data_IF_977427197123
#
_entry.id   IF_977427197123
#
_cell.length_a   1.000
_cell.length_b   1.000
_cell.length_c   1.000
_cell.angle_alpha   90.00
_cell.angle_beta   90.00
_cell.angle_gamma   90.00
#
_symmetry.space_group_name_H-M   'P 1'
#
loop_
_entity.id
_entity.type
_entity.pdbx_description
1 polymer ?
#
# COMPACT_ATOMS: atom_id res chain seq x y z
N UNK A 1 -16.50 -12.34 26.21
CA UNK A 1 -16.53 -11.23 25.61
C UNK A 1 -17.05 -9.90 26.82
N UNK A 2 -16.74 -8.86 27.14
CA UNK A 2 -16.83 -7.82 27.82
C UNK A 2 -16.14 -6.68 27.01
N UNK A 3 -17.46 -6.23 26.37
CA UNK A 3 -16.38 -4.89 25.73
C UNK A 3 -16.00 -4.04 26.77
N UNK A 4 -14.62 -3.46 26.19
CA UNK A 4 -14.46 -2.38 27.00
C UNK A 4 -15.56 -1.27 27.28
N UNK A 5 -15.64 -0.75 28.02
CA UNK A 5 -16.67 0.45 28.19
C UNK A 5 -15.94 1.65 27.79
N UNK A 6 -16.27 2.41 26.58
CA UNK A 6 -15.96 3.75 26.38
C UNK A 6 -16.15 4.91 27.72
N UNK A 7 -15.42 5.64 28.23
CA UNK A 7 -15.28 6.15 29.27
C UNK A 7 -16.19 6.60 29.75
N UNK A 8 -17.08 6.45 30.84
CA UNK A 8 -18.43 7.04 31.11
C UNK A 8 -19.10 8.41 30.43
N UNK A 9 -19.54 8.78 29.46
CA UNK A 9 -19.92 10.46 29.46
C UNK A 9 -18.97 10.39 27.99
N UNK A 10 -18.50 10.04 27.17
CA UNK A 10 -17.96 10.29 26.09
C UNK A 10 -19.19 9.78 24.81
N UNK A 11 -19.60 10.65 24.40
CA UNK A 11 -20.33 10.09 22.52
C UNK A 11 -19.22 10.43 21.60
N UNK A 12 -19.47 9.76 20.91
CA UNK A 12 -18.53 9.26 19.77
C UNK A 12 -18.66 10.94 19.20
N UNK A 13 -17.73 11.24 18.27
CA UNK A 13 -17.53 12.22 18.01
C UNK A 13 -18.67 12.41 16.66
N UNK A 14 -19.34 13.75 16.81
CA UNK A 14 -20.10 13.76 15.55
C UNK A 14 -20.83 15.43 15.31
N UNK A 15 -21.43 16.26 14.77
CA UNK A 15 -22.00 16.99 14.20
C UNK A 15 -22.98 17.30 13.59
N UNK A 16 -23.96 17.21 14.23
CA UNK A 16 -25.40 16.74 13.65
C UNK A 16 -26.04 17.73 12.92
N UNK A 17 -25.29 19.37 12.43
CA UNK A 17 -25.59 20.13 12.00
C UNK A 17 -25.04 20.43 10.84
N UNK A 18 -23.68 20.19 10.68
CA UNK A 18 -23.31 19.67 9.52
C UNK A 18 -23.83 18.51 8.37
N UNK A 19 -24.12 17.60 9.73
CA UNK A 19 -24.96 16.41 8.30
C UNK A 19 -26.33 16.87 8.35
N UNK A 20 -26.74 17.50 8.39
CA UNK A 20 -28.01 17.97 9.01
C UNK A 20 -27.95 19.42 7.31
N UNK A 21 -26.47 20.12 7.40
CA UNK A 21 -26.50 20.80 6.37
C UNK A 21 -26.14 20.80 5.33
N UNK A 22 -25.19 19.25 5.01
CA UNK A 22 -25.00 18.61 3.72
C UNK A 22 -26.12 17.87 3.06
N UNK A 23 -26.87 17.17 3.92
CA UNK A 23 -28.54 16.72 3.35
C UNK A 23 -29.31 17.85 3.23
N UNK A 24 -29.57 19.07 3.42
CA UNK A 24 -30.06 20.33 3.23
C UNK A 24 -29.41 21.23 1.77
N UNK A 25 -28.05 21.18 1.83
CA UNK A 25 -27.67 21.37 0.60
C UNK A 25 -28.01 20.58 -0.64
N UNK A 26 -28.00 19.30 -0.77
CA UNK A 26 -28.34 18.21 -1.68
C UNK A 26 -30.01 18.40 -2.31
N UNK A 27 -30.80 19.44 -1.11
CA UNK A 27 -32.15 19.28 -1.54
C UNK A 27 -32.36 20.88 -2.20
N UNK A 28 -31.37 21.53 -1.84
CA UNK A 28 -31.81 22.89 -1.91
C UNK A 28 -30.86 23.15 -3.28
N UNK A 29 -29.69 22.25 -3.94
CA UNK A 29 -29.38 22.48 -5.17
C UNK A 29 -28.95 21.00 -5.16
N UNK A 30 -29.63 19.96 -6.02
CA UNK A 30 -29.13 19.06 -6.34
C UNK A 30 -27.64 18.45 -6.62
N UNK A 31 -27.36 19.40 -7.88
CA UNK A 31 -26.36 19.09 -8.48
C UNK A 31 -24.74 19.30 -7.35
N UNK A 32 -24.84 20.34 -6.20
CA UNK A 32 -24.32 20.01 -4.93
C UNK A 32 -23.86 18.27 -4.81
N UNK A 33 -24.54 17.78 -4.53
CA UNK A 33 -24.25 16.48 -4.45
C UNK A 33 -22.75 15.65 -4.75
N UNK A 34 -23.25 16.01 -6.09
CA UNK A 34 -21.64 15.86 -7.12
C UNK A 34 -20.43 16.22 -6.50
N UNK A 35 -20.02 17.48 -5.65
CA UNK A 35 -18.80 18.11 -4.57
C UNK A 35 -18.89 17.05 -3.53
N UNK A 36 -19.31 16.54 -2.76
CA UNK A 36 -19.05 15.63 -1.72
C UNK A 36 -19.12 14.20 -2.01
N UNK A 37 -19.97 13.82 -3.29
CA UNK A 37 -19.92 12.10 -3.67
C UNK A 37 -18.30 11.29 -3.37
N UNK A 38 -17.27 12.41 -4.09
CA UNK A 38 -16.18 11.99 -4.39
C UNK A 38 -15.04 11.35 -2.73
N UNK A 39 -15.89 11.97 -1.66
CA UNK A 39 -15.08 11.72 -0.24
C UNK A 39 -15.66 11.19 0.64
N UNK A 40 -17.42 11.80 0.63
CA UNK A 40 -18.04 11.48 1.57
C UNK A 40 -19.16 10.31 1.10
N UNK A 41 -19.19 9.43 2.39
CA UNK A 41 -20.10 7.77 1.83
C UNK A 41 -20.83 7.88 3.18
N UNK A 42 -22.54 7.09 2.80
CA UNK A 42 -23.58 7.07 3.33
C UNK A 42 -22.86 6.60 5.36
N UNK A 43 -21.87 5.81 5.34
CA UNK A 43 -21.66 5.52 6.71
C UNK A 43 -20.75 6.54 7.45
N UNK A 44 -19.96 7.48 6.53
CA UNK A 44 -19.75 8.55 7.18
C UNK A 44 -20.49 9.29 7.91
N UNK A 45 -21.85 9.15 8.24
CA UNK A 45 -22.82 10.16 8.62
C UNK A 45 -22.85 8.85 10.40
N UNK A 46 -23.31 9.99 10.97
CA UNK A 46 -23.13 9.61 12.95
C UNK A 46 -24.50 8.71 12.57
N UNK A 47 -25.50 9.62 12.35
CA UNK A 47 -26.77 9.15 12.37
C UNK A 47 -27.16 8.36 10.93
N UNK A 48 -27.35 6.91 11.21
CA UNK A 48 -27.79 5.85 10.66
C UNK A 48 -29.24 6.60 9.32
N UNK A 49 -30.25 6.99 10.04
CA UNK A 49 -31.11 7.85 9.48
C UNK A 49 -30.51 8.69 8.36
N UNK A 50 -29.52 9.76 8.84
CA UNK A 50 -28.53 10.42 7.54
C UNK A 50 -28.35 10.01 6.54
N UNK A 51 -27.40 9.07 7.32
CA UNK A 51 -26.74 8.40 5.92
C UNK A 51 -27.57 7.57 5.14
N UNK A 52 -29.41 6.90 5.38
CA UNK A 52 -30.28 5.95 4.52
C UNK A 52 -30.72 7.45 3.75
N UNK A 53 -30.70 8.67 4.17
CA UNK A 53 -31.46 9.68 3.28
C UNK A 53 -30.05 10.41 2.15
N UNK A 54 -28.70 10.05 2.41
CA UNK A 54 -27.84 10.49 1.34
C UNK A 54 -27.40 9.64 0.71
N UNK A 55 -27.89 8.17 0.71
CA UNK A 55 -27.50 7.02 -0.01
C UNK A 55 -28.62 7.01 -1.26
N UNK A 56 -30.34 7.88 -0.43
CA UNK A 56 -31.56 7.57 -0.93
C UNK A 56 -31.32 8.72 -2.53
N UNK A 57 -30.75 10.09 -1.55
CA UNK A 57 -30.24 10.57 -2.60
C UNK A 57 -29.13 10.22 -4.01
N UNK A 58 -27.97 9.50 -3.57
CA UNK A 58 -27.09 9.18 -4.30
C UNK A 58 -27.76 7.85 -5.22
N UNK A 59 -28.88 7.33 -4.79
CA UNK A 59 -29.52 6.43 -5.61
C UNK A 59 -30.08 6.86 -6.86
N UNK A 60 -30.56 8.33 -6.50
CA UNK A 60 -31.51 8.86 -7.58
C UNK A 60 -30.70 9.66 -8.63
N UNK A 61 -29.52 10.60 -7.89
CA UNK A 61 -28.11 10.85 -8.35
C UNK A 61 -27.59 10.15 -9.96
N UNK A 62 -27.56 8.68 -9.23
CA UNK A 62 -27.11 7.97 -9.94
C UNK A 62 -28.12 6.96 -11.37
N UNK A 63 -29.13 6.90 -11.11
CA UNK A 63 -30.37 6.94 -11.59
C UNK A 63 -30.62 8.33 -12.73
N UNK A 64 -29.96 9.66 -12.54
CA UNK A 64 -30.34 10.42 -13.67
C UNK A 64 -31.81 11.44 -13.29
N UNK A 65 -32.29 10.70 -12.29
CA UNK A 65 -33.41 11.64 -11.61
C UNK A 65 -33.28 12.80 -10.85
N UNK A 66 -33.87 13.52 -10.73
CA UNK A 66 -34.06 14.96 -9.92
C UNK A 66 -34.39 14.69 -8.50
N UNK A 67 -33.01 15.24 -7.78
CA UNK A 67 -33.39 14.81 -6.54
C UNK A 67 -34.23 16.22 -5.51
N UNK A 68 -35.41 15.81 -5.08
CA UNK A 68 -36.02 16.75 -4.69
C UNK A 68 -37.10 16.38 -3.47
N UNK A 69 -37.61 16.65 -2.54
CA UNK A 69 -38.29 16.39 -1.14
C UNK A 69 -39.56 15.58 -2.25
N UNK A 70 -40.15 15.10 -3.12
CA UNK A 70 -41.19 13.95 -3.58
C UNK A 70 -40.37 12.74 -4.23
N UNK A 71 -39.34 13.45 -4.56
CA UNK A 71 -38.33 12.05 -5.29
C UNK A 71 -37.75 11.42 -4.03
N UNK A 72 -37.34 12.01 -3.33
CA UNK A 72 -36.06 11.57 -2.48
C UNK A 72 -37.43 11.21 -1.01
N UNK A 73 -38.55 11.93 -1.20
CA UNK A 73 -39.50 10.66 -0.14
C UNK A 73 -40.08 9.99 -0.43
N UNK A 74 -40.59 9.58 -2.30
CA UNK A 74 -40.25 8.29 -3.01
C UNK A 74 -39.67 7.43 -3.08
N UNK A 75 -38.25 7.84 -2.65
CA UNK A 75 -36.93 6.59 -2.90
C UNK A 75 -36.90 5.87 -1.51
N UNK A 76 -37.16 6.79 -0.43
CA UNK A 76 -37.10 7.04 0.66
C UNK A 76 -38.48 5.67 1.16
N UNK A 77 -39.26 5.72 0.46
CA UNK A 77 -40.48 4.81 0.80
C UNK A 77 -40.17 3.43 0.33
N UNK A 78 -39.73 3.47 -1.07
CA UNK A 78 -39.85 2.38 -2.06
C UNK A 78 -38.27 1.14 -0.77
N UNK A 79 -37.63 2.24 -0.18
CA UNK A 79 -36.49 1.67 0.68
C UNK A 79 -37.24 1.32 2.00
N UNK A 80 -38.62 1.57 2.25
CA UNK A 80 -38.73 0.77 3.61
C UNK A 80 -38.96 1.97 4.89
N UNK A 81 -37.81 3.06 4.36
CA UNK A 81 -36.90 4.25 5.19
C UNK A 81 -37.55 5.42 5.67
N UNK A 82 -38.79 6.10 4.47
CA UNK A 82 -39.29 6.93 4.72
C UNK A 82 -39.85 7.33 6.23
N UNK A 83 -40.54 6.58 7.20
CA UNK A 83 -41.07 6.89 8.60
C UNK A 83 -39.72 6.76 9.25
N UNK A 84 -38.99 5.82 9.45
CA UNK A 84 -37.69 5.55 10.38
C UNK A 84 -37.04 7.11 10.15
N UNK A 85 -36.77 8.04 8.74
CA UNK A 85 -36.27 9.19 8.48
C UNK A 85 -37.28 10.43 9.53
N UNK A 86 -37.99 10.50 10.02
CA UNK A 86 -38.98 11.21 10.25
C UNK A 86 -40.01 11.70 9.16
N UNK A 87 -40.15 11.34 8.36
CA UNK A 87 -40.88 11.73 6.99
C UNK A 87 -40.86 12.79 6.38
N UNK A 88 -41.93 13.53 5.45
CA UNK A 88 -41.35 14.46 4.63
C UNK A 88 -41.10 15.86 5.14
N UNK A 89 -41.87 15.39 6.32
CA UNK A 89 -41.63 16.72 7.39
C UNK A 89 -39.95 17.29 7.75
N UNK A 90 -39.38 16.22 8.13
CA UNK A 90 -37.75 16.16 8.08
C UNK A 90 -36.98 16.63 7.33
N UNK A 91 -37.58 16.29 5.85
CA UNK A 91 -36.69 16.64 4.45
C UNK A 91 -37.08 18.11 4.15
N UNK A 92 -38.31 18.42 4.60
CA UNK A 92 -38.36 19.90 4.13
C UNK A 92 -37.58 20.68 5.31
N UNK A 93 -37.65 20.04 6.87
CA UNK A 93 -37.05 21.16 7.65
C UNK A 93 -35.55 20.89 7.70
N UNK A 94 -34.63 19.76 7.02
CA UNK A 94 -33.64 20.08 6.67
C UNK A 94 -33.04 20.93 5.51
N UNK A 95 -34.00 20.78 4.64
CA UNK A 95 -33.94 22.16 3.29
C UNK A 95 -33.93 23.21 3.85
N UNK A 96 -34.70 23.86 4.70
CA UNK A 96 -34.89 25.47 5.30
C UNK A 96 -33.75 25.00 6.45
N UNK A 97 -33.11 24.85 7.08
CA UNK A 97 -31.99 25.02 7.78
C UNK A 97 -30.67 25.77 7.32
N UNK A 98 -30.42 24.85 5.79
CA UNK A 98 -29.40 25.56 5.37
C UNK A 98 -30.07 27.02 4.28
N UNK A 99 -28.98 27.75 4.74
CA UNK A 99 -28.75 29.18 4.18
C UNK A 99 -28.65 29.20 2.27
N UNK A 100 -27.47 28.47 2.14
CA UNK A 100 -26.81 28.11 1.06
C UNK A 100 -25.83 26.80 0.68
N UNK A 101 -26.45 26.26 -0.99
CA UNK A 101 -25.44 24.68 -0.89
C UNK A 101 -24.30 24.89 -1.49
N UNK A 102 -24.00 26.07 -1.33
CA UNK A 102 -22.64 26.97 -1.61
C UNK A 102 -21.62 25.93 -0.69
N UNK A 103 -21.40 26.02 0.16
CA UNK A 103 -20.85 25.50 1.45
C UNK A 103 -20.96 23.90 1.50
N UNK A 104 -21.43 23.36 0.79
CA UNK A 104 -22.04 21.82 0.97
C UNK A 104 -20.05 20.93 1.42
N UNK A 105 -19.13 21.18 0.42
CA UNK A 105 -17.41 20.72 0.54
C UNK A 105 -17.43 21.02 1.85
N UNK A 106 -17.87 22.10 2.83
CA UNK A 106 -17.29 22.64 3.75
C UNK A 106 -18.05 21.59 4.78
N UNK A 107 -19.05 21.24 4.89
CA UNK A 107 -19.95 20.72 5.77
C UNK A 107 -19.63 18.77 5.63
N UNK A 108 -19.45 18.41 4.58
CA UNK A 108 -18.89 17.39 3.88
C UNK A 108 -17.53 16.64 4.84
N UNK A 109 -17.16 17.96 4.84
CA UNK A 109 -15.51 17.90 5.12
C UNK A 109 -15.12 17.46 6.61
N UNK A 110 -16.24 18.42 7.49
CA UNK A 110 -16.85 18.38 8.72
C UNK A 110 -17.34 17.11 8.90
N UNK A 111 -18.15 16.44 8.22
CA UNK A 111 -18.92 15.07 8.63
C UNK A 111 -17.40 13.62 8.38
N UNK A 112 -16.98 14.03 7.39
CA UNK A 112 -15.74 13.16 7.45
C UNK A 112 -14.72 12.84 8.45
N UNK A 113 -14.29 14.52 8.63
CA UNK A 113 -13.37 14.38 9.87
C UNK A 113 -14.12 13.81 11.12
N UNK A 114 -15.25 13.80 11.85
CA UNK A 114 -15.94 13.30 12.64
C UNK A 114 -15.62 11.70 12.29
N UNK A 115 -16.30 11.53 11.18
CA UNK A 115 -16.39 9.97 10.61
C UNK A 115 -14.86 9.15 11.11
N UNK A 116 -14.06 9.87 10.48
CA UNK A 116 -12.38 9.70 10.37
C UNK A 116 -11.96 9.42 12.47
N UNK A 117 -12.66 10.34 12.66
CA UNK A 117 -12.12 10.23 14.48
C UNK A 117 -13.22 9.46 15.10
N UNK A 118 -13.67 8.90 14.41
CA UNK A 118 -15.56 7.69 14.81
C UNK A 118 -13.97 6.42 14.70
N UNK A 119 -13.79 5.99 13.46
CA UNK A 119 -13.30 5.19 13.40
C UNK A 119 -12.20 4.78 13.40
N UNK A 120 -11.59 5.70 14.19
CA UNK A 120 -10.04 5.84 15.14
C UNK A 120 -10.58 4.90 16.37
N UNK A 121 -11.31 5.51 16.91
CA UNK A 121 -12.12 4.74 18.47
C UNK A 121 -12.67 3.70 18.28
N UNK A 122 -13.41 3.06 17.21
CA UNK A 122 -13.62 1.86 17.02
C UNK A 122 -12.47 0.97 16.61
N UNK A 123 -11.46 0.96 15.87
CA UNK A 123 -10.05 0.64 15.53
C UNK A 123 -9.13 0.46 17.36
N UNK A 124 -9.34 1.74 17.92
CA UNK A 124 -8.73 1.41 19.63
C UNK A 124 -9.56 0.79 20.02
N UNK A 125 -10.88 0.72 20.42
CA UNK A 125 -11.62 -0.42 20.97
C UNK A 125 -11.64 -1.95 20.64
N UNK A 126 -11.42 -2.05 19.08
CA UNK A 126 -10.94 -3.38 18.75
C UNK A 126 -9.38 -3.82 18.92
N UNK A 127 -8.79 -2.82 18.91
CA UNK A 127 -7.28 -3.27 19.45
C UNK A 127 -6.94 -3.94 20.60
N UNK A 128 -7.55 -3.42 21.63
CA UNK A 128 -7.84 -3.47 23.40
C UNK A 128 -8.33 -4.62 23.56
N UNK A 129 -9.60 -4.92 22.61
CA UNK A 129 -10.31 -6.36 22.86
C UNK A 129 -9.31 -7.16 22.52
N UNK A 130 -7.84 -7.03 21.64
CA UNK A 130 -7.25 -8.14 21.10
C UNK A 130 -6.65 -8.77 22.47
N UNK A 131 -6.21 -7.33 23.27
CA UNK A 131 -5.31 -7.54 24.37
C UNK A 131 -5.79 -8.15 25.34
N UNK A 132 -7.81 -8.23 25.46
CA UNK A 132 -8.15 -9.60 26.60
C UNK A 132 -8.68 -10.52 25.94
N UNK A 133 -7.96 -10.99 24.39
CA UNK A 133 -8.65 -12.25 24.34
C UNK A 133 -7.94 -13.30 24.07
N UNK A 134 -7.75 -13.96 25.40
CA UNK A 134 -6.88 -15.14 25.72
C UNK A 134 -6.85 -16.57 24.10
N UNK A 135 -7.95 -16.36 23.09
CA UNK A 135 -8.06 -17.05 22.26
C UNK A 135 -7.44 -16.81 21.14
N UNK A 136 -6.86 -15.71 21.13
CA UNK A 136 -5.94 -15.09 19.88
C UNK A 136 -4.49 -14.94 20.29
N UNK A 137 -3.74 -15.82 19.55
CA UNK A 137 -2.40 -15.32 19.58
C UNK A 137 -1.49 -14.14 19.43
N UNK A 138 -0.44 -13.80 20.25
CA UNK A 138 -0.70 -12.31 20.44
C UNK A 138 0.22 -12.03 19.59
N UNK A 139 1.12 -12.73 18.08
CA UNK A 139 1.61 -12.25 16.79
C UNK A 139 0.43 -11.69 15.92
N UNK A 140 -0.62 -12.83 16.43
CA UNK A 140 -1.63 -12.58 15.29
C UNK A 140 -2.63 -11.10 15.66
N UNK A 141 -2.96 -10.93 17.20
CA UNK A 141 -3.65 -9.63 18.09
C UNK A 141 -2.76 -8.46 17.26
N UNK A 142 -1.32 -8.67 17.12
CA UNK A 142 -0.58 -7.34 16.88
C UNK A 142 -0.82 -7.49 15.34
N UNK A 143 -0.78 -8.13 14.48
CA UNK A 143 -1.05 -8.49 13.12
C UNK A 143 -2.24 -7.81 12.70
N UNK A 144 -3.68 -8.36 13.10
CA UNK A 144 -4.75 -7.50 12.97
C UNK A 144 -5.10 -6.23 13.31
N UNK A 145 -4.50 -6.00 14.89
CA UNK A 145 -4.30 -4.15 15.16
C UNK A 145 -3.84 -3.55 14.34
N UNK A 146 -2.47 -3.65 13.59
CA UNK A 146 -1.69 -3.27 12.78
C UNK A 146 -2.57 -2.89 11.32
N UNK A 147 -2.90 -3.72 10.75
CA UNK A 147 -4.32 -3.84 9.63
C UNK A 147 -5.24 -2.83 9.82
N UNK A 148 -6.24 -2.63 11.21
CA UNK A 148 -6.55 -2.04 11.42
C UNK A 148 -6.66 -0.53 11.93
N UNK A 149 -5.45 -0.01 12.45
CA UNK A 149 -4.60 1.34 12.30
C UNK A 149 -4.57 1.44 10.49
N UNK A 150 -3.92 0.42 9.71
CA UNK A 150 -4.01 1.14 8.70
C UNK A 150 -4.95 1.50 7.92
N UNK A 151 -5.82 0.67 8.18
CA UNK A 151 -7.33 0.88 7.12
C UNK A 151 -8.37 2.19 7.56
N UNK A 152 -7.38 2.54 8.52
CA UNK A 152 -8.08 3.79 9.28
C UNK A 152 -7.15 5.31 8.49
N UNK A 153 -6.28 5.03 8.07
CA UNK A 153 -5.94 5.53 6.99
C UNK A 153 -5.77 5.81 5.56
N UNK A 154 -6.19 4.36 4.98
CA UNK A 154 -6.02 4.26 3.51
C UNK A 154 -7.76 4.75 3.13
N UNK A 155 -8.67 5.75 3.13
CA UNK A 155 -10.10 5.50 3.13
C UNK A 155 -9.48 7.47 2.21
N UNK A 156 -8.23 7.32 1.91
CA UNK A 156 -8.16 8.69 1.24
C UNK A 156 -8.11 8.42 -0.27
N UNK A 157 -8.36 7.02 -0.88
CA UNK A 157 -7.52 6.84 -1.90
C UNK A 157 -8.51 5.63 -2.74
N UNK A 158 -9.98 6.11 -2.71
CA UNK A 158 -11.08 5.78 -3.65
C UNK A 158 -10.35 6.26 -5.02
N UNK A 159 -9.85 5.03 -6.05
CA UNK A 159 -9.41 5.93 -7.47
C UNK A 159 -10.82 5.62 -8.23
N UNK A 160 -10.78 7.15 -8.68
CA UNK A 160 -11.59 7.44 -9.20
C UNK A 160 -11.55 7.17 -10.71
N UNK A 161 -12.26 7.07 -11.97
CA UNK A 161 -12.21 7.13 -13.07
C UNK A 161 -11.60 8.71 -13.34
N UNK A 162 -10.26 8.66 -13.86
CA UNK A 162 -9.88 9.66 -14.56
C UNK A 162 -10.19 10.10 -16.42
N UNK A 163 -10.24 11.29 -16.64
CA UNK A 163 -10.31 11.35 -18.10
C UNK A 163 -9.23 11.03 -18.54
N UNK A 164 -8.94 10.59 -19.87
CA UNK A 164 -7.39 10.86 -20.39
C UNK A 164 -6.76 11.99 -20.23
N UNK A 165 -7.86 12.88 -20.88
CA UNK A 165 -7.34 14.68 -21.31
C UNK A 165 -6.63 14.68 -20.14
N UNK A 166 -7.49 14.78 -18.36
CA UNK A 166 -6.73 15.19 -17.00
C UNK A 166 -5.19 14.52 -16.86
N UNK A 167 -5.35 13.45 -17.47
CA UNK A 167 -3.92 12.98 -17.57
C UNK A 167 -2.41 12.94 -18.48
N UNK A 168 -2.77 13.59 -19.56
CA UNK A 168 -2.16 14.13 -20.43
C UNK A 168 -1.61 15.02 -20.06
N UNK A 169 -2.04 15.96 -19.01
CA UNK A 169 -0.52 17.49 -18.85
C UNK A 169 0.12 16.71 -17.68
N UNK A 170 0.03 15.52 -16.57
CA UNK A 170 0.80 15.86 -15.73
C UNK A 170 1.83 14.48 -16.51
N UNK A 171 1.04 14.01 -17.63
CA UNK A 171 2.26 12.90 -18.41
C UNK A 171 3.55 13.65 -18.91
N UNK A 172 2.66 14.80 -19.82
CA UNK A 172 3.63 15.58 -20.52
C UNK A 172 4.74 16.31 -19.60
N UNK A 173 4.15 16.11 -18.48
CA UNK A 173 5.27 17.58 -17.40
C UNK A 173 6.60 16.47 -17.00
N UNK A 174 6.14 15.24 -16.78
CA UNK A 174 6.82 13.86 -16.51
C UNK A 174 7.78 13.22 -17.35
N UNK A 175 7.51 13.82 -18.43
CA UNK A 175 8.18 13.50 -20.25
C UNK A 175 9.00 15.11 -19.82
N UNK A 176 8.86 15.91 -20.24
CA UNK A 176 9.82 17.40 -19.96
C UNK A 176 10.85 17.10 -19.53
N UNK A 177 10.47 16.59 -17.84
CA UNK A 177 11.28 16.27 -16.27
C UNK A 177 12.42 15.50 -17.10
N UNK A 178 12.35 14.54 -17.89
CA UNK A 178 12.92 13.70 -17.71
C UNK A 178 13.97 13.69 -19.54
N UNK A 179 13.44 14.80 -20.22
CA UNK A 179 14.14 14.80 -21.27
C UNK A 179 15.22 15.73 -20.87
N UNK A 180 15.11 16.99 -19.81
CA UNK A 180 15.92 17.43 -19.04
C UNK A 180 17.02 16.90 -18.27
N UNK A 181 16.74 15.66 -17.52
CA UNK A 181 17.63 15.30 -17.42
C UNK A 181 18.77 14.80 -18.19
N UNK A 182 18.45 14.43 -18.88
CA UNK A 182 19.63 13.88 -19.98
C UNK A 182 20.09 12.15 -19.72
N UNK A 183 19.55 11.47 -18.60
CA UNK A 183 20.29 10.56 -18.01
C UNK A 183 19.06 9.34 -19.24
N UNK A 184 18.37 9.97 -19.86
CA UNK A 184 17.73 8.01 -20.04
C UNK A 184 17.04 7.21 -19.34
N UNK A 185 17.48 6.77 -18.46
CA UNK A 185 16.83 6.81 -17.32
C UNK A 185 15.34 6.71 -15.84
N UNK A 186 14.63 6.26 -16.19
CA UNK A 186 13.36 6.59 -15.28
C UNK A 186 13.60 5.90 -14.20
N UNK A 187 13.29 6.38 -12.67
CA UNK A 187 13.54 5.93 -12.14
C UNK A 187 14.62 4.94 -10.85
N UNK A 188 14.17 3.88 -10.31
CA UNK A 188 15.82 3.61 -10.26
C UNK A 188 16.49 2.83 -10.81
N UNK A 189 17.87 3.16 -10.83
CA UNK A 189 18.64 2.74 -11.74
C UNK A 189 19.50 1.44 -11.74
N UNK A 190 19.48 0.42 -12.20
CA UNK A 190 20.17 -0.91 -12.30
C UNK A 190 21.58 -0.97 -11.89
N UNK A 191 22.14 0.19 -12.31
CA UNK A 191 23.83 0.02 -12.34
C UNK A 191 24.60 -0.82 -13.20
N UNK A 192 23.85 -1.57 -14.38
CA UNK A 192 24.17 -2.11 -15.26
C UNK A 192 23.53 -1.05 -17.03
N UNK A 193 24.30 -0.28 -17.21
CA UNK A 193 24.40 0.39 -18.51
C UNK A 193 23.36 -0.29 -19.47
N UNK A 194 23.38 -1.83 -20.10
CA UNK A 194 23.13 -2.04 -20.95
C UNK A 194 21.55 -2.89 -20.72
N UNK A 195 21.26 -3.01 -19.22
CA UNK A 195 19.87 -3.19 -18.74
C UNK A 195 19.36 -1.90 -18.56
N UNK A 196 19.71 -1.16 -18.29
CA UNK A 196 18.90 0.17 -18.13
C UNK A 196 18.44 0.87 -19.29
N UNK A 197 19.27 0.77 -20.27
CA UNK A 197 19.16 1.04 -21.34
C UNK A 197 17.63 0.26 -22.15
N UNK A 198 17.84 -1.07 -21.78
CA UNK A 198 16.43 -1.92 -22.69
C UNK A 198 15.34 -1.49 -21.29
N UNK A 199 15.34 -1.44 -20.17
CA UNK A 199 14.22 -0.91 -19.54
C UNK A 199 14.05 0.32 -19.25
N UNK A 200 15.04 1.28 -19.48
CA UNK A 200 14.57 2.82 -19.11
C UNK A 200 14.88 2.93 -17.31
N UNK A 201 15.85 1.91 -16.78
CA UNK A 201 15.38 2.02 -15.26
C UNK A 201 13.83 1.02 -14.25
N UNK A 202 14.15 1.21 -13.42
CA UNK A 202 12.96 0.47 -12.59
C UNK A 202 11.94 1.93 -11.98
N UNK A 203 10.69 1.71 -12.62
CA UNK A 203 9.73 2.67 -12.12
C UNK A 203 8.77 2.02 -11.45
N UNK A 204 8.61 3.35 -10.69
CA UNK A 204 7.31 3.36 -9.80
C UNK A 204 6.07 2.51 -9.99
N UNK A 205 6.08 1.96 -8.90
CA UNK A 205 5.02 0.69 -8.68
C UNK A 205 4.80 -0.52 -9.83
N UNK A 206 6.55 -0.57 -10.53
CA UNK A 206 6.72 -2.33 -11.10
C UNK A 206 7.03 -2.74 -10.04
N UNK A 207 6.45 -4.26 -10.43
CA UNK A 207 7.05 -5.54 -9.90
C UNK A 207 8.46 -6.49 -10.70
N UNK A 208 9.48 -6.41 -10.41
CA UNK A 208 10.51 -6.55 -11.31
C UNK A 208 10.77 -8.00 -10.60
N UNK A 209 10.73 -9.38 -11.56
CA UNK A 209 11.15 -10.80 -11.02
C UNK A 209 11.89 -10.94 -11.48
N UNK A 210 13.46 -11.49 -10.48
CA UNK A 210 14.64 -12.10 -10.80
C UNK A 210 14.45 -13.61 -10.39
N UNK A 211 14.25 -14.45 -11.45
CA UNK A 211 14.10 -15.89 -11.27
C UNK A 211 15.63 -16.65 -11.93
N UNK A 212 15.73 -17.78 -11.43
CA UNK A 212 17.40 -18.66 -11.93
C UNK A 212 16.91 -19.46 -10.68
N UNK A 213 17.89 -20.56 -11.28
CA UNK A 213 18.22 -21.86 -10.24
C UNK A 213 19.32 -21.45 -9.59
N UNK A 214 19.33 -22.43 -8.60
CA UNK A 214 20.41 -22.01 -7.07
C UNK A 214 21.64 -21.66 -8.07
N UNK A 215 22.48 -20.84 -6.96
CA UNK A 215 23.76 -20.53 -7.71
C UNK A 215 23.66 -19.93 -8.67
N UNK A 216 22.62 -19.65 -8.98
CA UNK A 216 22.86 -18.59 -10.58
C UNK A 216 23.23 -17.08 -10.53
N UNK A 217 23.46 -16.73 -9.23
CA UNK A 217 23.84 -15.32 -8.79
C UNK A 217 22.55 -14.24 -8.74
N UNK A 218 21.49 -15.03 -8.26
CA UNK A 218 19.61 -14.08 -8.09
C UNK A 218 20.36 -12.82 -7.47
N UNK A 219 20.69 -13.94 -5.96
CA UNK A 219 20.79 -12.91 -4.82
C UNK A 219 21.70 -11.61 -5.12
N UNK A 220 23.45 -12.14 -5.50
CA UNK A 220 24.19 -10.92 -6.06
C UNK A 220 23.71 -10.19 -6.85
N UNK A 221 22.84 -10.54 -8.03
CA UNK A 221 22.75 -9.48 -8.78
C UNK A 221 21.66 -8.34 -8.43
N UNK A 222 20.51 -8.88 -7.43
CA UNK A 222 19.87 -7.94 -6.74
C UNK A 222 20.16 -7.05 -5.88
N UNK A 223 21.44 -7.51 -4.71
CA UNK A 223 22.40 -6.95 -4.21
C UNK A 223 23.28 -5.74 -4.64
N UNK A 224 23.73 -6.15 -6.20
CA UNK A 224 24.35 -5.13 -6.63
C UNK A 224 23.45 -4.14 -7.10
N UNK A 225 22.63 -4.27 -7.80
CA UNK A 225 21.81 -3.14 -7.95
C UNK A 225 21.65 -2.52 -6.90
N UNK A 226 20.81 -2.95 -5.56
CA UNK A 226 20.29 -2.32 -4.73
C UNK A 226 21.65 -1.54 -4.17
N UNK A 227 23.05 -1.92 -3.73
CA UNK A 227 24.28 -1.02 -3.43
C UNK A 227 24.37 -0.09 -4.81
N UNK A 228 24.35 -0.13 -5.75
CA UNK A 228 24.35 0.98 -7.16
C UNK A 228 23.42 1.84 -6.67
N UNK A 229 22.40 1.59 -6.46
CA UNK A 229 21.13 2.32 -6.19
C UNK A 229 21.22 3.84 -5.24
N UNK A 230 21.65 2.60 -4.23
CA UNK A 230 21.88 3.48 -2.86
C UNK A 230 23.03 4.63 -2.49
N UNK A 231 24.70 3.98 -3.32
CA UNK A 231 25.92 4.31 -3.34
C UNK A 231 25.73 5.69 -3.94
N UNK A 232 25.91 5.47 -5.78
CA UNK A 232 25.61 6.19 -6.63
C UNK A 232 24.39 7.17 -6.74
N UNK A 233 23.25 6.60 -7.10
CA UNK A 233 21.97 7.27 -6.80
C UNK A 233 21.44 7.86 -5.46
N UNK A 234 22.11 7.64 -4.30
CA UNK A 234 21.04 8.26 -3.05
C UNK A 234 20.44 8.04 -2.66
N UNK A 235 19.62 6.35 -3.14
CA UNK A 235 18.17 5.68 -2.98
C UNK A 235 18.12 5.52 -1.88
N UNK A 236 16.81 5.20 -0.94
CA UNK A 236 17.01 4.50 -0.04
C UNK A 236 15.88 3.03 0.27
N UNK A 237 16.88 2.28 0.52
CA UNK A 237 16.81 0.42 -0.05
C UNK A 237 16.03 0.02 1.26
N UNK A 238 14.90 -1.45 0.83
CA UNK A 238 14.73 -1.81 2.13
C UNK A 238 14.69 -3.12 1.59
N UNK A 239 15.06 -4.36 1.96
CA UNK A 239 16.04 -5.48 1.67
C UNK A 239 14.87 -6.59 2.70
N UNK A 240 14.14 -7.24 1.87
CA UNK A 240 13.46 -8.23 3.12
C UNK A 240 14.02 -9.97 2.62
N UNK A 241 14.85 -10.09 3.83
CA UNK A 241 16.11 -11.44 3.62
C UNK A 241 15.13 -12.53 4.06
N UNK A 242 14.62 -13.82 3.86
CA UNK A 242 14.28 -15.09 4.27
C UNK A 242 15.13 -15.59 4.05
N UNK A 243 15.76 -15.94 3.34
CA UNK A 243 17.13 -17.40 3.61
C UNK A 243 17.79 -16.82 3.99
N UNK A 244 18.73 -15.68 4.24
CA UNK A 244 20.03 -15.34 4.50
C UNK A 244 19.41 -14.23 5.52
N UNK A 245 20.63 -14.16 6.80
CA UNK A 245 20.36 -13.26 7.53
C UNK A 245 21.14 -12.21 7.50
N UNK A 246 20.99 -11.20 8.45
CA UNK A 246 21.64 -9.57 7.76
C UNK A 246 23.31 -9.58 8.38
N UNK A 247 23.41 -10.14 8.51
CA UNK A 247 24.93 -10.47 8.92
C UNK A 247 25.66 -11.23 7.55
N UNK A 248 25.44 -12.29 7.12
CA UNK A 248 25.46 -12.49 5.30
C UNK A 248 24.79 -11.72 5.11
N UNK A 249 24.16 -10.34 4.49
CA UNK A 249 24.11 -10.10 3.14
C UNK A 249 24.85 -9.03 3.51
N UNK A 250 25.12 -8.37 5.08
CA UNK A 250 26.20 -7.49 5.57
C UNK A 250 27.31 -7.53 4.74
N UNK A 251 27.99 -8.82 5.05
CA UNK A 251 29.17 -9.59 4.38
C UNK A 251 29.59 -9.24 3.21
N UNK A 252 28.18 -9.59 2.05
CA UNK A 252 28.19 -9.82 0.88
C UNK A 252 28.58 -8.43 0.43
N UNK A 253 27.62 -7.59 0.70
CA UNK A 253 27.59 -5.72 0.76
C UNK A 253 29.13 -5.36 0.91
N UNK A 254 29.23 -5.79 1.91
CA UNK A 254 30.77 -5.13 1.95
C UNK A 254 31.92 -6.03 0.73
N UNK A 255 32.15 -7.08 0.68
CA UNK A 255 32.99 -7.69 -0.34
C UNK A 255 32.78 -7.23 -1.33
N UNK A 256 31.35 -6.79 -1.78
CA UNK A 256 30.98 -6.18 -3.64
C UNK A 256 31.57 -4.74 -3.44
N UNK A 257 31.52 -4.02 -2.23
CA UNK A 257 32.21 -2.57 -2.07
C UNK A 257 33.21 -2.94 -2.30
N UNK A 258 34.26 -3.39 -1.19
CA UNK A 258 35.50 -3.62 -1.09
C UNK A 258 36.22 -4.30 -1.87
N UNK A 259 36.07 -5.03 -3.20
CA UNK A 259 36.18 -5.80 -4.12
C UNK A 259 37.09 -6.71 -3.70
N UNK A 260 37.36 -7.63 -2.84
CA UNK A 260 37.74 -8.56 -2.07
C UNK A 260 36.91 -10.08 -2.08
N UNK A 261 37.66 -10.38 -2.11
CA UNK A 261 37.81 -12.80 -1.76
C UNK A 261 36.57 -12.70 -0.60
N UNK A 262 35.46 -13.25 -0.38
CA UNK A 262 34.50 -13.43 0.25
C UNK A 262 34.96 -14.48 1.11
N UNK A 263 35.36 -15.55 1.28
CA UNK A 263 36.36 -16.78 1.48
C UNK A 263 37.04 -16.06 2.41
N UNK A 264 38.25 -15.26 1.76
CA UNK A 264 39.01 -14.51 2.77
C UNK A 264 39.08 -13.66 3.90
N UNK A 265 37.24 -12.69 3.90
CA UNK A 265 37.16 -12.35 4.99
C UNK A 265 36.53 -12.99 5.72
N UNK A 266 35.96 -14.29 5.35
CA UNK A 266 35.01 -15.14 6.19
C UNK A 266 36.18 -15.91 7.06
N UNK A 267 37.09 -16.32 6.44
CA UNK A 267 38.06 -16.59 7.32
C UNK A 267 38.96 -15.85 8.23
N UNK A 268 39.02 -14.26 8.03
CA UNK A 268 39.30 -13.21 8.55
C UNK A 268 41.11 -13.67 8.05
N UNK A 269 41.21 -13.82 6.90
CA UNK A 269 42.70 -14.26 6.26
C UNK A 269 43.02 -12.88 5.38
N UNK A 270 42.78 -11.61 5.73
CA UNK A 270 43.22 -10.21 4.72
C UNK A 270 44.45 -10.09 5.09
N UNK A 271 44.93 -10.12 3.67
CA UNK A 271 46.17 -8.80 3.98
C UNK A 271 46.25 -7.46 4.37
N UNK A 272 46.96 -6.68 4.55
CA UNK A 272 47.01 -5.44 4.68
C UNK A 272 46.77 -4.22 3.83
N UNK A 273 46.48 -4.60 2.73
CA UNK A 273 46.07 -3.73 1.85
C UNK A 273 44.60 -4.83 1.10
N UNK A 274 44.03 -5.68 1.88
CA UNK A 274 43.18 -5.78 1.68
C UNK A 274 42.09 -5.16 3.04
N UNK A 275 42.91 -5.37 3.67
CA UNK A 275 41.93 -4.85 5.11
C UNK A 275 42.10 -3.29 5.12
N UNK A 276 42.60 -2.38 4.67
CA UNK A 276 42.50 -1.11 4.06
C UNK A 276 41.42 -1.13 2.60
N UNK A 277 41.37 -1.46 1.96
CA UNK A 277 39.86 -1.92 1.34
C UNK A 277 38.87 -1.71 1.78
N UNK A 278 38.97 -3.02 2.64
CA UNK A 278 37.67 -2.99 3.66
C UNK A 278 37.43 -1.86 4.46
N UNK A 279 38.61 -1.32 5.36
CA UNK A 279 37.87 -0.22 5.84
C UNK A 279 37.42 0.95 5.16
N UNK A 280 38.35 1.18 4.22
CA UNK A 280 37.35 2.32 3.11
C UNK A 280 36.13 1.90 2.65
N UNK A 281 35.71 0.81 2.54
CA UNK A 281 34.49 0.88 1.86
C UNK A 281 33.49 1.23 2.93
N UNK A 282 33.65 0.54 4.90
CA UNK A 282 33.01 0.90 5.97
C UNK A 282 31.98 2.56 5.24
N UNK A 283 32.83 3.48 5.09
CA UNK A 283 32.45 4.76 4.69
C UNK A 283 31.46 5.02 3.91
N UNK A 284 31.36 4.89 3.00
CA UNK A 284 30.31 4.59 1.80
C UNK A 284 29.22 3.91 2.07
N UNK A 285 29.83 2.65 2.70
CA UNK A 285 28.50 1.70 3.14
C UNK A 285 27.91 2.30 4.69
N UNK A 286 28.15 2.64 5.11
CA UNK A 286 27.04 3.52 6.63
C UNK A 286 26.77 4.45 6.50
N UNK A 287 26.70 5.53 5.13
CA UNK A 287 26.18 6.08 4.83
C UNK A 287 24.97 6.12 3.83
N UNK A 288 25.14 4.66 3.58
CA UNK A 288 23.88 4.01 2.38
C UNK A 288 22.92 3.73 2.85
N UNK A 289 21.22 4.26 2.36
CA UNK A 289 20.09 4.12 3.21
C UNK A 289 19.67 3.12 3.32
N UNK A 290 20.41 1.38 3.45
CA UNK A 290 20.19 0.27 3.07
C UNK A 290 19.14 -0.64 4.23
N UNK A 291 18.18 -0.12 4.47
CA UNK A 291 17.65 -1.32 5.42
C UNK A 291 17.37 -2.83 5.51
N UNK A 292 17.56 -3.26 6.17
CA UNK A 292 17.44 -5.24 6.11
C UNK A 292 16.77 -5.62 6.92
N UNK A 293 15.70 -6.41 6.74
CA UNK A 293 15.01 -7.17 7.51
C UNK A 293 15.38 -8.35 7.30
N UNK A 294 15.52 -9.52 8.48
CA UNK A 294 15.96 -10.75 7.72
C UNK A 294 15.30 -11.51 9.22
N UNK A 295 13.49 -11.26 8.86
CA UNK A 295 12.83 -12.03 10.27
C UNK A 295 12.72 -13.15 9.37
N UNK A 296 12.57 -14.79 9.78
CA UNK A 296 12.41 -15.85 9.25
C UNK A 296 10.80 -15.77 9.48
N UNK A 297 10.32 -16.77 8.05
CA UNK A 297 9.31 -16.97 7.94
C UNK A 297 8.14 -16.13 7.75
N UNK A 298 8.49 -14.67 7.18
CA UNK A 298 7.18 -13.60 7.26
C UNK A 298 6.27 -14.16 6.10
N UNK A 299 5.15 -13.92 6.67
CA UNK A 299 3.68 -14.03 5.81
C UNK A 299 3.64 -12.76 4.73
N UNK A 300 3.00 -12.58 4.17
CA UNK A 300 2.34 -11.92 3.22
C UNK A 300 2.27 -10.61 4.22
N UNK A 301 1.23 -10.91 5.02
CA UNK A 301 0.82 -9.52 5.39
C UNK A 301 1.90 -8.90 6.44
N UNK A 302 2.41 -9.35 6.90
CA UNK A 302 3.92 -9.42 7.86
C UNK A 302 4.51 -8.31 6.86
N UNK A 303 5.12 -8.63 5.55
CA UNK A 303 5.77 -8.11 4.74
C UNK A 303 5.14 -6.30 4.37
N UNK A 304 4.27 -6.13 3.87
CA UNK A 304 3.11 -5.63 3.46
C UNK A 304 3.63 -4.44 4.36
N UNK A 305 3.10 -5.22 6.06
CA UNK A 305 2.76 -4.21 6.87
C UNK A 305 4.77 -3.37 7.10
N UNK A 306 5.42 -4.30 7.10
CA UNK A 306 6.91 -3.73 7.68
C UNK A 306 7.41 -2.85 6.40
N UNK A 307 7.15 -3.40 4.91
CA UNK A 307 7.24 -2.62 3.97
C UNK A 307 6.44 -0.78 3.77
N UNK A 308 5.42 -0.79 4.68
CA UNK A 308 4.87 0.10 4.69
C UNK A 308 5.33 0.98 6.22
N UNK A 309 6.19 0.35 7.12
CA UNK A 309 6.37 1.58 7.89
C UNK A 309 7.90 2.16 7.33
N UNK A 310 8.82 1.31 6.36
CA UNK A 310 9.99 1.39 6.03
C UNK A 310 9.64 2.50 5.44
N UNK A 311 8.76 2.54 4.53
CA UNK A 311 8.72 3.93 3.58
C UNK A 311 8.07 4.97 4.14
N UNK A 312 6.99 4.92 5.50
CA UNK A 312 7.04 6.14 6.49
C UNK A 312 8.17 6.59 7.01
N UNK A 313 8.99 5.74 7.61
CA UNK A 313 10.09 5.78 8.30
C UNK A 313 11.29 6.47 7.92
N UNK A 314 11.44 6.07 6.48
CA UNK A 314 12.68 6.03 5.94
C UNK A 314 12.56 6.62 4.26
N UNK A 315 11.37 6.78 4.30
CA UNK A 315 11.11 6.97 2.47
C UNK A 315 11.45 6.11 1.51
N UNK A 316 11.43 4.86 1.85
CA UNK A 316 12.24 4.05 0.76
C UNK A 316 11.92 4.25 -0.44
N UNK A 317 13.05 3.85 -1.80
CA UNK A 317 12.58 4.00 -2.86
C UNK A 317 12.47 3.23 -3.65
N UNK A 318 13.33 1.96 -3.24
CA UNK A 318 13.33 0.28 -3.82
C UNK A 318 12.88 -0.86 -2.84
N UNK A 319 11.86 -1.50 -2.95
CA UNK A 319 12.17 -2.87 -2.09
C UNK A 319 12.86 -3.97 -2.40
N UNK A 320 13.45 -4.94 -2.02
CA UNK A 320 14.22 -5.89 -2.66
C UNK A 320 13.31 -7.44 -1.51
N UNK A 321 13.00 -8.34 -2.60
CA UNK A 321 12.13 -9.60 -1.47
C UNK A 321 13.06 -10.46 -2.10
N UNK A 322 13.54 -11.46 -1.41
CA UNK A 322 14.80 -13.11 -1.80
C UNK A 322 14.15 -13.45 -0.33
N UNK A 323 13.83 -15.14 -0.75
CA UNK A 323 12.88 -15.11 -1.89
C UNK A 323 11.42 -15.50 -1.71
N UNK A 324 10.76 -15.35 -2.58
CA UNK A 324 9.27 -15.66 -2.34
C UNK A 324 8.62 -16.92 -2.01
N UNK A 325 9.16 -17.90 -2.46
CA UNK A 325 8.39 -19.66 -1.71
C UNK A 325 8.77 -20.02 -0.34
N UNK A 326 9.39 -18.68 0.37
CA UNK A 326 9.80 -19.35 1.63
C UNK A 326 8.38 -18.65 2.73
N UNK A 327 7.34 -17.66 1.71
CA UNK A 327 6.45 -17.34 2.85
C UNK A 327 5.43 -17.99 2.76
N UNK A 328 5.10 -19.09 3.79
CA UNK A 328 4.53 -20.40 3.67
C UNK A 328 2.98 -20.01 4.45
N UNK A 329 2.02 -20.55 3.81
CA UNK A 329 0.89 -20.47 4.51
C UNK A 329 0.90 -22.44 4.83
N UNK A 330 0.87 -23.03 5.46
CA UNK A 330 1.06 -24.41 5.68
C UNK A 330 -0.31 -25.17 4.78
N UNK A 331 0.13 -25.89 3.79
CA UNK A 331 -1.11 -26.27 2.42
C UNK A 331 0.04 -27.41 2.39
N UNK A 332 -0.72 -28.88 1.73
CA UNK A 332 -0.24 -30.07 1.84
C UNK A 332 -0.44 -30.19 0.12
N UNK A 333 0.36 -29.67 -0.60
CA UNK A 333 -0.22 -30.26 -2.74
C UNK A 333 0.58 -29.48 -3.55
N UNK A 334 1.07 -29.94 -4.38
CA UNK A 334 1.36 -29.23 -5.84
C UNK A 334 0.73 -28.20 -6.86
N UNK A 335 -0.51 -28.12 -6.56
CA UNK A 335 -1.74 -27.69 -7.17
C UNK A 335 -1.38 -26.15 -6.49
N UNK A 336 -1.48 -26.54 -4.87
CA UNK A 336 -1.24 -25.01 -4.41
C UNK A 336 -0.16 -24.16 -4.34
N UNK A 337 0.51 -24.49 -4.56
CA UNK A 337 2.17 -24.04 -4.89
C UNK A 337 1.89 -22.76 -6.29
N UNK A 338 1.70 -23.61 -7.11
CA UNK A 338 1.34 -22.27 -8.41
C UNK A 338 0.16 -21.29 -7.82
N UNK A 339 -0.76 -21.75 -7.19
CA UNK A 339 -1.85 -20.51 -6.43
C UNK A 339 -1.01 -19.67 -5.58
N UNK A 340 0.02 -20.44 -4.71
CA UNK A 340 0.53 -19.64 -3.78
C UNK A 340 2.05 -17.93 -3.88
N UNK A 341 2.02 -18.44 -5.49
CA UNK A 341 3.71 -18.06 -5.80
C UNK A 341 2.40 -16.80 -6.56
N UNK A 342 1.12 -17.23 -7.15
CA UNK A 342 0.36 -16.34 -8.41
C UNK A 342 -0.06 -15.63 -7.10
N UNK A 343 -0.73 -15.59 -5.71
CA UNK A 343 -1.13 -14.65 -4.79
C UNK A 343 0.00 -13.88 -4.22
N UNK A 344 1.07 -14.25 -3.94
CA UNK A 344 2.02 -13.32 -3.49
C UNK A 344 2.96 -12.85 -4.45
N UNK A 345 2.98 -13.10 -5.68
CA UNK A 345 2.80 -12.10 -6.89
C UNK A 345 2.22 -10.42 -7.17
N UNK A 346 0.68 -11.08 -6.91
CA UNK A 346 -0.23 -9.91 -6.59
C UNK A 346 -0.19 -9.20 -5.65
N UNK A 347 0.32 -9.57 -4.39
CA UNK A 347 0.66 -8.73 -3.39
C UNK A 347 1.67 -7.85 -3.66
N UNK A 348 2.12 -8.72 -3.56
CA UNK A 348 3.62 -7.48 -3.97
C UNK A 348 3.43 -6.27 -5.10
N UNK A 349 2.66 -6.39 -6.33
CA UNK A 349 2.29 -5.85 -7.53
C UNK A 349 1.11 -4.71 -6.86
N UNK A 350 0.60 -5.38 -5.89
CA UNK A 350 -0.65 -4.66 -4.77
C UNK A 350 0.62 -3.58 -4.08
N UNK A 351 1.60 -3.99 -3.66
CA UNK A 351 2.28 -2.88 -2.52
C UNK A 351 3.37 -2.49 -3.22
N UNK A 352 3.70 -2.79 -4.94
CA UNK A 352 4.29 -1.67 -5.53
C UNK A 352 3.24 -0.43 -5.77
N UNK A 353 2.32 -0.78 -6.57
CA UNK A 353 1.33 0.20 -6.71
C UNK A 353 0.86 1.02 -5.77
N UNK A 354 0.47 1.19 -4.41
CA UNK A 354 0.29 1.72 -3.31
C UNK A 354 1.60 2.60 -3.16
N UNK A 355 2.76 1.70 -2.75
CA UNK A 355 3.89 2.61 -1.85
C UNK A 355 4.13 3.75 -3.03
N UNK A 356 3.99 3.21 -4.26
CA UNK A 356 4.38 3.89 -5.94
C UNK A 356 5.93 3.78 -5.91
N UNK A 357 7.20 2.32 -5.59
CA UNK A 357 8.02 2.29 -5.87
C UNK A 357 7.98 0.54 -6.07
N UNK A 358 9.38 0.74 -6.96
CA UNK A 358 9.75 -0.81 -7.98
C UNK A 358 10.15 -1.64 -6.59
N UNK A 359 9.62 -2.65 -6.63
CA UNK A 359 10.05 -4.32 -5.77
C UNK A 359 10.39 -5.10 -7.02
N UNK A 360 11.78 -5.40 -6.62
CA UNK A 360 12.02 -6.41 -7.22
C UNK A 360 12.23 -7.69 -5.93
N UNK A 361 11.65 -9.07 -6.89
CA UNK A 361 11.02 -10.02 -6.28
C UNK A 361 11.92 -11.55 -6.44
N UNK A 362 12.77 -11.95 -5.39
CA UNK A 362 13.84 -13.02 -5.97
C UNK A 362 12.59 -14.63 -5.98
N UNK A 363 12.72 -15.38 -7.54
CA UNK A 363 12.17 -16.28 -7.38
C UNK A 363 12.82 -17.42 -7.40
N UNK A 364 13.02 -18.55 -6.96
CA UNK A 364 13.31 -19.90 -7.77
C UNK A 364 13.02 -20.79 -8.82
N UNK A 365 13.39 -21.12 -9.66
CA UNK A 365 12.98 -21.41 -11.14
C UNK A 365 12.93 -23.11 -10.55
N UNK A 366 12.28 -23.91 -11.22
CA UNK A 366 11.93 -25.22 -11.42
C UNK A 366 13.00 -26.08 -11.79
N UNK A 367 13.21 -27.36 -12.13
CA UNK A 367 14.62 -28.04 -12.53
C UNK A 367 14.16 -28.35 -13.71
N UNK A 368 12.87 -27.73 -14.32
CA UNK A 368 12.52 -28.28 -16.22
C UNK A 368 13.59 -27.71 -16.63
N UNK A 369 14.89 -26.33 -17.25
CA UNK A 369 15.46 -26.11 -17.78
C UNK A 369 16.52 -26.54 -17.80
N UNK A 370 16.66 -27.52 -16.97
CA UNK A 370 18.03 -28.43 -16.76
C UNK A 370 17.60 -29.75 -17.27
N UNK A 371 16.33 -30.23 -17.95
CA UNK A 371 15.98 -31.41 -18.58
C UNK A 371 15.76 -31.05 -20.58
N UNK A 372 16.15 -29.73 -20.59
CA UNK A 372 15.78 -29.34 -21.86
C UNK A 372 17.41 -29.58 -22.57
N UNK A 373 17.51 -29.59 -23.93
CA UNK A 373 18.98 -29.44 -25.07
C UNK A 373 18.95 -27.72 -24.62
N UNK A 374 18.26 -26.75 -24.83
CA UNK A 374 18.55 -25.49 -24.48
C UNK A 374 17.75 -25.23 -22.85
N UNK A 375 19.54 -25.17 -21.71
CA UNK A 375 18.87 -24.65 -20.82
C UNK A 375 18.52 -23.47 -20.28
N UNK A 376 18.22 -22.62 -21.68
CA UNK A 376 17.73 -21.12 -21.35
C UNK A 376 16.21 -21.17 -20.59
N UNK A 377 16.16 -20.12 -19.57
CA UNK A 377 15.09 -20.42 -18.72
C UNK A 377 14.01 -19.64 -19.95
N UNK A 378 12.73 -19.89 -19.94
CA UNK A 378 11.57 -19.58 -20.49
C UNK A 378 10.15 -19.33 -19.42
N UNK A 379 9.74 -18.48 -20.02
CA UNK A 379 8.14 -18.06 -18.92
C UNK A 379 7.66 -19.01 -18.91
N UNK A 380 7.40 -20.27 -18.95
CA UNK A 380 6.90 -21.38 -18.28
C UNK A 380 7.38 -22.15 -17.73
N UNK A 381 8.85 -21.80 -16.88
CA UNK A 381 9.38 -21.88 -16.44
C UNK A 381 9.34 -21.58 -14.51
N UNK A 382 8.63 -20.37 -14.54
CA UNK A 382 8.30 -19.38 -13.24
C UNK A 382 6.93 -19.42 -12.98
N UNK A 383 6.26 -20.36 -13.42
CA UNK A 383 4.87 -21.16 -13.84
C UNK A 383 4.95 -22.57 -13.04
N UNK A 384 5.60 -23.25 -13.05
CA UNK A 384 6.07 -24.29 -12.21
C UNK A 384 7.29 -24.58 -11.46
#
# INVERSE_FOLDING_TARGET
MQTIPLTPGRVPPHDQDAEMSVLGSILLDPLSVAKVLQFLHPEDFYRENNGQIYRAALDLFSAGEPIDNVTLAAQLQTMGMLDRVGGRTQLASMQSAVPTAANIEYYGRIVKEKAYKRRLISAGTNIAGFGYDDGVEAEEAINQAQSLVFGVADDRDQRELARLYDLLGPAMERISLQMESGQGVIGVPSGFHDLDRMTGGFKDSDLIIVAGRPSMGKTSLALNIALHAALESKKAIAIFSLEMSKEQLTERLLTEQAQIDAQRLHRGLLSEAEYDRVSNALGPLGEAAIYIDDTPAMDELTLQLKARQAKMRHNIDLIVVDYLQLMHGRSRGDDNRVQEVSSISRALKGLARELRIPVIAISQLSRAPEQRPDKRPILSDLRE
#
